data_IF_318622142208
#
_entry.id   IF_318622142208
#
_cell.length_a   1.000
_cell.length_b   1.000
_cell.length_c   1.000
_cell.angle_alpha   90.00
_cell.angle_beta   90.00
_cell.angle_gamma   90.00
#
_symmetry.space_group_name_H-M   'P 1'
#
loop_
_entity.id
_entity.type
_entity.pdbx_description
1 polymer ?
#
# COMPACT_ATOMS: atom_id res chain seq x y z
N UNK A 1 3.36 6.91 -33.97
CA UNK A 1 3.65 6.81 -32.98
C UNK A 1 3.75 5.56 -32.16
N UNK A 2 4.46 5.30 -31.69
CA UNK A 2 5.32 3.79 -31.16
C UNK A 2 4.16 3.66 -29.66
N UNK A 3 3.37 2.13 -30.31
CA UNK A 3 2.35 2.33 -29.24
C UNK A 3 2.71 1.62 -27.76
N UNK A 4 3.86 1.57 -27.82
CA UNK A 4 4.54 0.50 -26.52
C UNK A 4 6.16 1.56 -26.19
N UNK A 5 6.34 1.88 -25.10
CA UNK A 5 7.08 2.18 -24.03
C UNK A 5 8.12 1.21 -23.48
N UNK A 6 9.15 1.01 -24.16
CA UNK A 6 9.61 -0.07 -23.12
C UNK A 6 10.92 0.87 -22.75
N UNK A 7 11.10 0.60 -21.01
CA UNK A 7 11.53 0.89 -20.19
C UNK A 7 12.79 -0.39 -19.67
N UNK A 8 13.98 -0.28 -19.35
CA UNK A 8 14.89 -0.51 -18.76
C UNK A 8 15.68 -0.16 -18.14
N UNK A 9 15.38 -0.26 -16.72
CA UNK A 9 16.32 0.30 -15.58
C UNK A 9 16.25 -0.38 -14.51
N UNK A 10 17.60 -0.34 -13.56
CA UNK A 10 18.23 -0.83 -12.53
C UNK A 10 17.39 0.12 -11.38
N UNK A 11 16.52 -0.76 -11.08
CA UNK A 11 15.69 -0.18 -9.53
C UNK A 11 16.80 0.35 -8.76
N UNK A 12 18.06 -0.46 -8.35
CA UNK A 12 19.09 -0.06 -7.42
C UNK A 12 19.24 1.52 -7.38
N UNK A 13 19.21 1.90 -8.67
CA UNK A 13 19.72 3.42 -8.88
C UNK A 13 18.39 4.66 -8.56
N UNK A 14 17.93 3.73 -7.86
CA UNK A 14 16.59 4.66 -7.48
C UNK A 14 16.13 4.75 -5.38
N UNK A 15 16.21 5.86 -5.35
CA UNK A 15 16.46 5.98 -3.64
C UNK A 15 14.98 5.46 -3.11
N UNK A 16 14.94 3.77 -3.23
CA UNK A 16 13.45 3.27 -2.74
C UNK A 16 13.17 3.87 -0.99
N UNK A 17 13.90 4.02 -0.07
CA UNK A 17 13.87 4.33 1.21
C UNK A 17 12.94 5.63 1.02
N UNK A 18 13.20 6.58 0.22
CA UNK A 18 12.10 7.63 0.08
C UNK A 18 10.92 7.47 -0.25
N UNK A 19 10.64 6.70 -1.59
CA UNK A 19 9.74 5.89 -2.06
C UNK A 19 8.70 4.99 -1.06
N UNK A 20 9.42 4.32 -0.54
CA UNK A 20 8.59 3.15 0.58
C UNK A 20 7.88 4.28 1.43
N UNK A 21 9.00 5.07 2.14
CA UNK A 21 8.30 5.85 3.48
C UNK A 21 7.04 6.97 2.87
N UNK A 22 7.09 7.37 1.73
CA UNK A 22 5.95 8.24 0.85
C UNK A 22 4.46 7.58 0.72
N UNK A 23 4.98 6.23 0.51
CA UNK A 23 3.71 5.19 0.31
C UNK A 23 3.63 4.80 1.42
N UNK A 24 4.10 4.93 2.28
CA UNK A 24 3.65 4.25 3.89
C UNK A 24 2.99 5.29 4.49
N UNK A 25 3.35 6.83 4.06
CA UNK A 25 2.44 7.65 4.86
C UNK A 25 1.29 7.90 4.48
N UNK A 26 1.02 7.27 2.84
CA UNK A 26 -0.82 7.48 2.49
C UNK A 26 -1.00 6.01 3.05
N UNK A 27 -0.60 5.44 3.16
CA UNK A 27 -1.19 4.08 3.75
C UNK A 27 -2.18 4.06 5.11
N UNK A 28 -1.27 4.96 5.82
CA UNK A 28 -1.45 5.25 7.56
C UNK A 28 -2.44 6.71 7.56
N UNK A 29 -2.92 6.87 6.68
CA UNK A 29 -4.33 8.32 7.46
C UNK A 29 -4.38 7.75 8.68
N UNK A 30 -4.55 8.82 9.88
CA UNK A 30 -5.15 8.66 10.84
C UNK A 30 -6.44 8.56 10.63
N UNK A 31 -7.84 8.31 10.11
CA UNK A 31 -9.34 8.34 9.66
C UNK A 31 -9.00 6.28 10.08
N UNK A 32 -7.98 5.89 8.68
CA UNK A 32 -8.30 4.33 8.70
C UNK A 32 -7.85 3.57 9.71
N UNK A 33 -6.49 4.61 10.58
CA UNK A 33 -6.25 4.12 11.53
C UNK A 33 -7.04 3.73 12.71
N UNK A 34 -7.72 5.05 12.90
CA UNK A 34 -8.59 4.95 13.91
C UNK A 34 -9.75 4.57 14.17
N UNK A 35 -10.70 4.04 12.81
CA UNK A 35 -11.68 3.31 12.78
C UNK A 35 -11.39 2.00 12.91
N UNK A 36 -9.74 1.47 12.60
CA UNK A 36 -9.16 -0.03 12.77
C UNK A 36 -9.49 0.05 14.44
N UNK A 37 -9.17 0.92 15.04
CA UNK A 37 -9.32 0.68 16.84
C UNK A 37 -10.78 1.15 17.29
N UNK A 38 -11.47 2.13 16.90
CA UNK A 38 -12.68 2.62 17.86
C UNK A 38 -14.05 1.78 17.73
N UNK A 39 -14.31 0.58 16.32
CA UNK A 39 -14.77 -0.32 15.81
C UNK A 39 -14.80 -1.41 16.84
N UNK A 40 -13.82 -1.97 17.14
CA UNK A 40 -13.25 -3.09 17.98
C UNK A 40 -13.75 -2.92 19.49
N UNK A 41 -12.97 -1.32 19.98
CA UNK A 41 -13.26 -0.44 21.61
C UNK A 41 -14.45 -0.69 21.26
N UNK A 42 -15.05 -0.04 20.85
CA UNK A 42 -16.78 -0.15 21.02
C UNK A 42 -17.54 -1.25 21.18
N UNK A 43 -16.91 -2.41 20.50
CA UNK A 43 -17.61 -3.62 20.33
C UNK A 43 -17.40 -4.56 21.97
N UNK A 44 -15.96 -4.45 22.15
CA UNK A 44 -15.81 -4.42 23.81
C UNK A 44 -16.23 -4.30 24.78
N UNK A 45 -17.00 -3.08 25.31
CA UNK A 45 -17.31 -1.79 25.60
C UNK A 45 -18.91 -2.48 25.92
N UNK A 46 -19.34 -2.67 24.73
CA UNK A 46 -20.92 -3.02 24.57
C UNK A 46 -20.81 -5.01 24.99
N UNK A 47 -20.29 -5.54 24.50
CA UNK A 47 -19.65 -7.08 25.63
C UNK A 47 -19.96 -7.13 26.65
N UNK A 48 -18.84 -6.24 26.88
CA UNK A 48 -18.15 -6.27 28.69
C UNK A 48 -19.85 -5.78 29.24
N UNK A 49 -20.05 -4.61 29.09
CA UNK A 49 -21.01 -4.25 29.86
C UNK A 49 -22.18 -5.17 29.97
N UNK A 50 -22.88 -5.83 28.53
CA UNK A 50 -23.75 -6.98 28.73
C UNK A 50 -23.27 -7.90 29.65
N UNK A 51 -21.77 -8.71 29.23
CA UNK A 51 -21.36 -9.92 30.13
C UNK A 51 -21.41 -9.54 31.60
N UNK A 52 -21.18 -8.60 32.46
CA UNK A 52 -21.51 -7.69 33.27
C UNK A 52 -22.79 -7.65 34.09
N UNK A 53 -23.95 -6.75 32.94
CA UNK A 53 -25.57 -7.15 33.09
C UNK A 53 -25.42 -8.78 33.72
N UNK A 54 -25.33 -9.63 32.46
CA UNK A 54 -25.45 -11.32 32.89
C UNK A 54 -24.92 -11.92 33.96
N UNK A 55 -23.68 -11.01 34.73
CA UNK A 55 -23.05 -11.94 35.65
C UNK A 55 -23.80 -11.18 36.91
N UNK A 56 -24.81 -10.09 36.89
CA UNK A 56 -25.44 -9.41 38.54
C UNK A 56 -24.34 -8.81 38.64
N UNK A 57 -23.41 -8.51 37.95
CA UNK A 57 -22.33 -7.52 38.32
C UNK A 57 -22.41 -5.95 38.23
N UNK A 58 -22.17 -5.14 39.52
CA UNK A 58 -21.93 -3.79 39.22
C UNK A 58 -21.56 -3.23 38.00
N UNK A 59 -22.06 -2.22 37.09
CA UNK A 59 -21.90 -1.84 35.68
C UNK A 59 -20.44 -1.08 35.53
N UNK A 60 -20.17 -0.47 36.90
CA UNK A 60 -18.73 0.24 36.85
C UNK A 60 -17.87 -1.17 36.87
N UNK A 61 -17.84 -2.10 38.07
CA UNK A 61 -16.74 -3.33 37.73
C UNK A 61 -17.00 -3.93 35.77
N UNK A 62 -17.99 -3.79 35.28
CA UNK A 62 -18.16 -4.04 34.08
C UNK A 62 -17.37 -3.53 33.02
N UNK A 63 -17.67 -2.03 33.38
CA UNK A 63 -16.89 -1.48 32.73
C UNK A 63 -15.55 -1.46 32.75
N UNK A 64 -14.72 -0.99 34.07
CA UNK A 64 -13.25 -0.93 34.15
C UNK A 64 -12.70 -2.28 33.86
N UNK A 65 -13.75 -3.76 34.15
CA UNK A 65 -12.97 -4.42 32.89
C UNK A 65 -12.67 -4.32 31.60
N UNK A 66 -13.58 -3.94 31.03
CA UNK A 66 -13.80 -4.11 29.79
C UNK A 66 -12.73 -2.97 28.88
N UNK A 67 -12.82 -2.04 29.73
CA UNK A 67 -11.57 -1.15 29.73
C UNK A 67 -10.04 -1.45 29.70
N UNK A 68 -10.03 -2.18 30.84
CA UNK A 68 -8.64 -2.50 30.88
C UNK A 68 -8.02 -3.53 29.99
N UNK A 69 -9.05 -4.30 29.34
CA UNK A 69 -9.06 -5.45 28.40
C UNK A 69 -8.68 -4.43 27.02
N UNK A 70 -9.55 -4.05 26.90
CA UNK A 70 -9.60 -2.81 25.48
C UNK A 70 -8.64 -2.09 25.48
N UNK A 71 -8.25 -1.49 26.23
CA UNK A 71 -6.29 -0.85 26.51
C UNK A 71 -5.53 -1.63 26.30
N UNK A 72 -5.28 -2.53 26.88
CA UNK A 72 -4.77 -4.19 26.78
C UNK A 72 -4.48 -4.64 25.86
N UNK A 73 -5.79 -5.14 24.77
CA UNK A 73 -5.56 -5.52 23.60
C UNK A 73 -5.26 -4.40 22.63
N UNK A 74 -5.80 -3.08 22.64
CA UNK A 74 -4.86 -2.32 21.82
C UNK A 74 -3.64 -2.15 22.03
N UNK A 75 -2.58 -2.11 23.46
CA UNK A 75 -1.16 -1.69 23.10
C UNK A 75 -0.75 -3.58 22.78
N UNK A 76 -1.18 -4.35 22.68
CA UNK A 76 -1.00 -5.50 22.19
C UNK A 76 -0.83 -6.03 20.78
N UNK A 77 -1.98 -5.40 19.67
CA UNK A 77 -1.87 -5.20 18.48
C UNK A 77 -1.76 -4.30 17.89
N UNK A 78 -0.75 -3.21 18.49
CA UNK A 78 -0.40 -2.41 18.02
C UNK A 78 1.25 -2.35 18.32
N UNK A 79 1.88 -3.31 19.25
CA UNK A 79 3.25 -3.46 19.67
C UNK A 79 2.98 -4.70 18.79
N UNK A 80 2.56 -5.79 18.39
CA UNK A 80 2.35 -6.80 17.28
C UNK A 80 2.57 -6.06 15.72
N UNK A 81 1.84 -5.13 15.63
CA UNK A 81 1.60 -4.38 14.02
C UNK A 81 3.17 -3.93 14.29
N UNK A 82 3.69 -3.03 14.78
CA UNK A 82 5.02 -2.84 14.91
C UNK A 82 5.87 -3.56 14.29
N UNK A 83 6.04 -4.66 15.28
CA UNK A 83 6.86 -5.81 15.33
C UNK A 83 6.74 -6.68 13.34
N UNK A 84 5.52 -7.06 13.28
CA UNK A 84 5.38 -7.28 11.97
C UNK A 84 5.47 -6.49 11.05
N UNK A 85 5.24 -5.45 11.33
CA UNK A 85 6.05 -4.09 10.21
C UNK A 85 7.51 -4.65 9.84
N UNK A 86 8.07 -4.33 11.27
CA UNK A 86 9.85 -4.45 10.66
C UNK A 86 10.64 -5.42 10.47
N UNK A 87 9.52 -6.70 10.62
CA UNK A 87 9.82 -8.14 9.82
C UNK A 87 9.63 -8.02 8.49
N UNK A 88 8.69 -7.69 8.27
CA UNK A 88 8.18 -7.56 6.65
C UNK A 88 9.32 -6.49 5.39
N UNK A 89 9.28 -5.37 6.42
CA UNK A 89 10.29 -4.38 5.77
C UNK A 89 11.50 -5.10 5.91
N UNK A 90 12.15 -5.73 6.45
CA UNK A 90 13.30 -6.62 7.07
C UNK A 90 13.71 -7.76 5.59
N UNK A 91 12.16 -8.56 5.52
CA UNK A 91 12.45 -9.91 4.95
C UNK A 91 11.98 -9.18 3.19
N UNK A 92 11.17 -8.14 2.71
CA UNK A 92 10.95 -7.79 1.48
C UNK A 92 12.60 -6.72 1.30
N UNK A 93 13.60 -5.72 2.08
CA UNK A 93 14.83 -5.71 1.99
C UNK A 93 16.06 -6.54 1.14
N UNK A 94 15.31 -7.69 2.24
CA UNK A 94 15.86 -9.06 2.22
C UNK A 94 16.06 -10.19 0.91
N UNK A 95 14.90 -9.60 -0.07
CA UNK A 95 14.42 -10.37 -1.02
C UNK A 95 15.51 -9.62 -2.71
N UNK A 96 15.76 -11.27 -3.50
CA UNK A 96 17.10 -11.21 -4.19
C UNK A 96 15.93 -10.79 -5.67
N UNK A 97 14.90 -10.97 -5.47
CA UNK A 97 14.14 -10.26 -6.38
C UNK A 97 14.38 -8.48 -6.62
N UNK A 98 15.22 -7.81 -5.64
CA UNK A 98 15.65 -6.42 -5.95
C UNK A 98 16.96 -6.49 -6.63
N UNK A 99 17.49 -7.67 -7.11
CA UNK A 99 19.04 -7.89 -7.48
C UNK A 99 18.96 -7.87 -9.15
N UNK A 100 17.76 -8.17 -9.86
CA UNK A 100 17.50 -8.50 -10.98
C UNK A 100 17.08 -7.15 -11.91
N UNK A 101 17.99 -6.99 -13.30
CA UNK A 101 17.71 -5.99 -14.13
C UNK A 101 16.17 -5.89 -14.18
N UNK A 102 15.47 -4.77 -13.94
CA UNK A 102 13.98 -4.58 -14.56
C UNK A 102 13.82 -4.03 -15.56
N UNK A 103 13.13 -5.15 -16.59
CA UNK A 103 12.79 -4.65 -17.80
C UNK A 103 11.03 -4.28 -17.67
N UNK A 104 10.76 -3.55 -18.15
CA UNK A 104 9.00 -2.91 -18.11
C UNK A 104 8.75 -2.63 -19.29
N UNK A 105 7.67 -3.07 -19.79
CA UNK A 105 7.29 -2.50 -21.42
C UNK A 105 5.96 -2.12 -20.71
N UNK A 106 5.66 -1.37 -21.26
CA UNK A 106 3.80 0.06 -21.11
C UNK A 106 3.34 -0.55 -22.21
N UNK A 107 2.48 -0.61 -22.49
CA UNK A 107 1.45 -0.85 -24.05
C UNK A 107 0.11 -0.71 -23.85
N UNK A 108 -0.50 -0.46 -24.83
CA UNK A 108 -2.18 -0.31 -24.80
C UNK A 108 -2.79 -1.35 -24.13
N UNK A 109 -1.83 -2.97 -24.58
CA UNK A 109 -2.98 -3.97 -23.77
C UNK A 109 -2.06 -3.96 -22.26
N UNK A 110 -0.85 -3.12 -21.67
CA UNK A 110 -0.96 -3.37 -19.84
C UNK A 110 0.83 -3.17 -20.14
N UNK A 111 1.27 -3.92 -19.05
CA UNK A 111 2.42 -3.55 -18.69
C UNK A 111 2.67 -4.93 -18.73
N UNK A 112 4.30 -5.33 -19.48
CA UNK A 112 4.92 -6.60 -19.61
C UNK A 112 5.95 -6.49 -18.34
N UNK A 113 6.29 -7.26 -17.35
CA UNK A 113 7.45 -7.08 -16.77
C UNK A 113 8.12 -8.70 -16.53
N UNK A 114 9.16 -8.54 -16.57
CA UNK A 114 10.40 -9.61 -16.69
C UNK A 114 9.42 -10.83 -17.64
N UNK A 115 8.77 -10.76 -18.47
CA UNK A 115 7.85 -11.77 -19.68
C UNK A 115 6.74 -11.79 -19.28
N UNK A 116 6.34 -11.69 -18.33
CA UNK A 116 4.69 -11.52 -17.87
C UNK A 116 4.30 -10.29 -18.11
N UNK A 117 3.03 -10.89 -18.81
CA UNK A 117 1.65 -9.62 -19.34
C UNK A 117 1.20 -9.49 -17.81
N UNK A 118 0.36 -7.91 -17.65
CA UNK A 118 -0.15 -7.72 -16.41
C UNK A 118 -1.05 -6.57 -16.96
N UNK A 119 -2.47 -7.19 -17.32
CA UNK A 119 -3.22 -5.95 -17.90
C UNK A 119 -4.13 -5.22 -17.28
N UNK A 120 -4.41 -4.12 -17.88
CA UNK A 120 -4.95 -2.82 -17.11
C UNK A 120 -5.50 -2.73 -15.90
N UNK A 121 -6.54 -3.90 -16.02
CA UNK A 121 -7.54 -4.31 -15.13
C UNK A 121 -6.87 -4.55 -13.49
N UNK A 122 -5.93 -4.59 -13.63
CA UNK A 122 -4.56 -5.31 -12.43
C UNK A 122 -4.09 -3.91 -11.61
N UNK A 123 -4.80 -2.80 -12.46
CA UNK A 123 -3.84 -1.57 -11.82
C UNK A 123 -5.29 -1.09 -11.15
N UNK A 124 -5.06 -0.60 -9.63
CA UNK A 124 -6.17 0.79 -9.27
C UNK A 124 -6.03 1.60 -9.75
N UNK A 125 -4.13 2.30 -9.97
CA UNK A 125 -4.51 3.95 -10.13
C UNK A 125 -2.90 3.93 -10.74
N UNK A 126 -2.73 5.43 -10.64
CA UNK A 126 -1.05 5.99 -11.15
C UNK A 126 -1.14 7.07 -11.05
N UNK A 127 -0.23 6.90 -9.91
CA UNK A 127 0.38 8.27 -8.89
C UNK A 127 1.81 8.35 -9.45
N UNK A 128 1.81 10.37 -9.47
CA UNK A 128 2.80 10.95 -10.01
C UNK A 128 3.23 11.47 -8.56
N UNK A 129 4.63 11.00 -8.28
CA UNK A 129 5.56 11.38 -7.37
C UNK A 129 6.47 12.00 -7.81
N UNK A 130 7.65 13.12 -7.35
CA UNK A 130 8.83 13.78 -7.81
C UNK A 130 9.37 12.67 -8.50
N UNK A 131 9.67 12.97 -9.92
CA UNK A 131 10.97 11.60 -10.38
C UNK A 131 10.77 10.44 -10.61
N UNK A 132 9.24 10.36 -10.31
CA UNK A 132 8.62 9.08 -10.74
C UNK A 132 7.15 8.84 -10.84
N UNK A 133 6.74 7.86 -11.94
CA UNK A 133 5.43 7.51 -11.64
C UNK A 133 5.28 5.93 -11.37
N UNK A 134 4.25 6.27 -10.69
CA UNK A 134 3.76 4.51 -10.26
C UNK A 134 2.49 3.84 -10.19
N UNK A 135 2.63 2.67 -10.92
CA UNK A 135 1.74 2.12 -11.45
C UNK A 135 0.79 1.19 -10.04
N UNK A 136 -0.10 1.36 -9.60
CA UNK A 136 -0.41 0.89 -8.29
C UNK A 136 -1.52 -0.41 -8.31
N UNK A 137 -0.79 -1.34 -7.75
CA UNK A 137 -1.27 -3.35 -7.94
C UNK A 137 -2.50 -2.94 -6.98
N UNK A 138 -1.79 -2.65 -5.80
CA UNK A 138 -2.40 -2.31 -4.28
C UNK A 138 -2.17 -1.23 -3.42
N UNK A 139 -2.20 -0.81 -2.63
CA UNK A 139 -2.02 0.04 -1.70
C UNK A 139 -0.58 -0.02 -1.08
N UNK A 140 0.31 -1.23 -1.48
CA UNK A 140 1.28 -1.57 -0.80
C UNK A 140 2.49 -1.81 -1.98
N UNK A 141 1.77 -2.33 -3.19
CA UNK A 141 2.53 -2.52 -4.51
C UNK A 141 2.05 -1.93 -5.79
N UNK A 142 3.34 -1.72 -6.80
CA UNK A 142 3.27 -1.03 -7.67
C UNK A 142 4.57 -1.07 -8.56
N UNK A 143 4.33 -1.05 -9.86
CA UNK A 143 5.14 -0.76 -10.82
C UNK A 143 5.99 0.89 -10.81
N UNK A 144 7.20 0.95 -10.65
CA UNK A 144 7.27 2.16 -10.62
C UNK A 144 8.14 2.49 -12.27
N UNK A 145 7.98 3.60 -12.18
CA UNK A 145 8.41 4.42 -13.90
C UNK A 145 9.26 5.57 -13.32
N UNK A 146 10.61 5.13 -13.35
CA UNK A 146 11.34 6.50 -13.50
C UNK A 146 11.26 7.49 -14.38
N UNK A 147 11.15 9.13 -13.91
CA UNK A 147 10.90 10.25 -15.30
C UNK A 147 11.94 10.09 -15.91
N UNK A 148 13.14 9.51 -15.70
CA UNK A 148 14.21 10.10 -16.44
C UNK A 148 14.59 8.68 -17.68
N UNK A 149 13.89 7.36 -17.42
CA UNK A 149 13.76 6.61 -18.48
C UNK A 149 12.28 6.60 -19.07
N UNK A 150 10.88 7.69 -19.23
CA UNK A 150 10.57 8.44 -20.28
C UNK A 150 11.12 8.61 -21.51
N UNK A 151 10.24 8.13 -22.66
CA UNK A 151 10.85 8.52 -24.08
C UNK A 151 11.55 10.20 -23.94
N UNK A 152 12.37 10.56 -24.31
CA UNK A 152 12.67 12.02 -24.94
C UNK A 152 11.23 13.19 -25.36
N UNK A 153 11.84 13.72 -24.42
CA UNK A 153 10.13 14.85 -24.45
C UNK A 153 9.32 14.90 -23.65
N UNK A 154 8.74 13.52 -23.41
CA UNK A 154 7.70 12.85 -22.96
C UNK A 154 7.74 13.01 -20.94
N UNK A 155 6.48 14.01 -20.73
CA UNK A 155 6.78 14.58 -19.52
C UNK A 155 6.11 13.05 -18.34
N UNK A 156 6.02 13.22 -17.16
CA UNK A 156 5.38 12.60 -16.17
C UNK A 156 3.54 12.62 -16.38
N UNK A 157 3.30 13.52 -16.43
CA UNK A 157 1.96 14.30 -16.73
C UNK A 157 1.16 13.65 -18.14
N UNK A 158 2.49 13.77 -18.89
CA UNK A 158 1.83 13.44 -20.54
C UNK A 158 1.83 12.02 -20.34
N UNK A 159 2.71 11.14 -20.03
CA UNK A 159 2.80 9.64 -19.42
C UNK A 159 1.86 8.84 -18.71
N UNK A 160 1.38 9.83 -17.31
CA UNK A 160 0.24 9.58 -17.14
C UNK A 160 -1.08 9.56 -17.88
N UNK A 161 -1.11 10.90 -18.53
CA UNK A 161 -2.15 10.72 -19.61
C UNK A 161 -2.94 9.82 -20.04
N UNK A 162 -1.01 9.11 -21.17
CA UNK A 162 -1.63 8.44 -22.27
C UNK A 162 -1.84 6.66 -21.13
N UNK A 163 -1.23 6.43 -20.20
CA UNK A 163 -1.67 5.25 -19.47
C UNK A 163 -3.06 5.63 -19.01
N UNK A 164 -3.61 6.94 -18.84
CA UNK A 164 -5.36 6.50 -18.27
C UNK A 164 -5.79 6.45 -19.69
N UNK A 165 -5.08 7.05 -20.75
CA UNK A 165 -5.87 6.72 -21.70
C UNK A 165 -6.25 5.32 -22.45
N UNK A 166 -4.78 4.32 -22.17
CA UNK A 166 -4.86 3.34 -22.80
C UNK A 166 -5.79 2.23 -21.58
N UNK A 167 -5.79 2.63 -20.31
CA UNK A 167 -6.68 2.04 -19.31
C UNK A 167 -8.27 2.32 -19.44
N UNK A 168 -8.79 3.27 -20.39
CA UNK A 168 -10.15 3.52 -20.85
C UNK A 168 -10.13 2.85 -21.86
N UNK A 169 -9.34 2.46 -22.50
CA UNK A 169 -9.90 1.82 -23.91
C UNK A 169 -9.70 0.45 -23.72
N UNK A 170 -9.11 -0.18 -22.74
CA UNK A 170 -8.95 -1.14 -21.81
C UNK A 170 -10.42 -1.85 -21.28
N UNK A 171 -10.76 -0.69 -20.95
CA UNK A 171 -12.11 -1.57 -20.30
C UNK A 171 -13.99 -1.46 -20.96
#
# INVERSE_FOLDING_TARGET
MSDEIALRFDIRAYNEPAINARMQHRANSPLKSASFFLIPFAAALVVGAGAAALMGLPADVGFMVASYAGLGSFFAALVMGLRHRGQLAAVMRASPLRALPYEVVLSAQGVVRSGRHYPWSVFTGVAVLPGLTVLQFSTVEGVIVPDKELPNGMTAQAARTQIDQWRKDAA
#
